data_IF_368778462605
#
_entry.id   IF_368778462605
#
_cell.length_a   1.000
_cell.length_b   1.000
_cell.length_c   1.000
_cell.angle_alpha   90.00
_cell.angle_beta   90.00
_cell.angle_gamma   90.00
#
_symmetry.space_group_name_H-M   'P 1'
#
loop_
_entity.id
_entity.type
_entity.pdbx_description
1 polymer ?
#
# COMPACT_ATOMS: atom_id res chain seq x y z
N UNK A 1 28.72 -1.89 -17.56
CA UNK A 1 29.27 -1.15 -16.32
C UNK A 1 28.72 -1.36 -14.81
N UNK A 2 27.08 -1.19 -14.47
CA UNK A 2 26.81 -1.58 -13.31
C UNK A 2 27.22 -2.91 -12.80
N UNK A 3 26.82 -3.68 -13.64
CA UNK A 3 27.42 -5.07 -12.60
C UNK A 3 28.37 -5.73 -13.02
N UNK A 4 29.53 -4.87 -13.60
CA UNK A 4 30.92 -4.86 -12.91
C UNK A 4 31.58 -4.23 -11.62
N UNK A 5 30.65 -3.68 -10.91
CA UNK A 5 30.65 -3.65 -9.30
C UNK A 5 30.82 -4.40 -8.48
N UNK A 6 30.15 -5.65 -8.96
CA UNK A 6 29.97 -6.76 -8.33
C UNK A 6 31.15 -8.16 -8.70
N UNK A 7 31.43 -8.27 -7.30
CA UNK A 7 32.50 -9.07 -7.08
C UNK A 7 32.26 -10.58 -6.92
N UNK A 8 33.07 -11.65 -6.90
CA UNK A 8 33.37 -12.59 -7.21
C UNK A 8 32.92 -12.98 -5.61
N UNK A 9 31.83 -13.67 -5.44
CA UNK A 9 31.47 -14.15 -3.62
C UNK A 9 30.11 -13.24 -3.29
N UNK A 10 30.14 -12.30 -3.49
CA UNK A 10 29.18 -10.70 -3.73
C UNK A 10 27.49 -10.89 -3.73
N UNK A 11 27.46 -12.23 -4.67
CA UNK A 11 25.93 -12.11 -5.61
C UNK A 11 26.06 -13.97 -5.43
N UNK A 12 25.17 -14.08 -4.86
CA UNK A 12 23.94 -15.81 -4.86
C UNK A 12 23.71 -15.84 -4.40
N UNK A 13 22.57 -17.39 -5.06
CA UNK A 13 21.50 -17.58 -5.05
C UNK A 13 21.50 -18.74 -5.03
N UNK A 14 20.47 -20.02 -3.57
CA UNK A 14 20.52 -21.11 -3.86
C UNK A 14 20.06 -21.46 -4.64
N UNK A 15 18.45 -20.70 -5.01
CA UNK A 15 17.23 -20.96 -5.44
C UNK A 15 17.33 -20.87 -7.17
N UNK A 16 18.26 -19.13 -7.16
CA UNK A 16 18.43 -19.24 -8.52
C UNK A 16 18.55 -20.15 -9.80
N UNK A 17 18.04 -19.29 -10.85
CA UNK A 17 18.06 -20.12 -12.24
C UNK A 17 17.05 -21.64 -11.96
N UNK A 18 16.16 -21.47 -10.86
CA UNK A 18 15.13 -22.74 -10.57
C UNK A 18 14.29 -22.73 -11.77
N UNK A 19 14.22 -23.55 -12.93
CA UNK A 19 12.84 -23.70 -13.63
C UNK A 19 11.80 -23.87 -13.35
N UNK A 20 11.37 -24.27 -12.24
CA UNK A 20 10.01 -24.36 -11.72
C UNK A 20 9.93 -22.67 -10.95
N UNK A 21 10.53 -21.85 -10.58
CA UNK A 21 10.49 -20.32 -9.75
C UNK A 21 10.63 -19.83 -11.54
N UNK A 22 11.52 -20.08 -12.16
CA UNK A 22 11.34 -19.30 -13.78
C UNK A 22 9.75 -19.17 -14.38
N UNK A 23 9.38 -20.24 -14.11
CA UNK A 23 8.29 -20.73 -14.82
C UNK A 23 6.94 -19.88 -14.14
N UNK A 24 6.95 -19.93 -12.82
CA UNK A 24 6.19 -19.09 -11.92
C UNK A 24 6.48 -17.64 -12.01
N UNK A 25 7.10 -17.37 -12.24
CA UNK A 25 7.79 -15.74 -12.36
C UNK A 25 6.99 -15.41 -13.87
N UNK A 26 7.40 -16.12 -14.99
CA UNK A 26 6.92 -15.75 -16.32
C UNK A 26 5.36 -15.75 -16.08
N UNK A 27 4.35 -16.85 -15.90
CA UNK A 27 3.24 -16.79 -15.36
C UNK A 27 2.56 -15.57 -14.68
N UNK A 28 3.11 -15.02 -13.58
CA UNK A 28 2.82 -14.23 -12.45
C UNK A 28 3.27 -12.74 -13.54
N UNK A 29 4.15 -12.60 -14.44
CA UNK A 29 4.12 -11.67 -15.68
C UNK A 29 2.98 -11.33 -16.65
N UNK A 30 2.89 -12.68 -17.41
CA UNK A 30 1.54 -12.92 -17.76
C UNK A 30 -0.01 -12.66 -17.52
N UNK A 31 -0.08 -12.95 -16.30
CA UNK A 31 -1.59 -12.45 -15.27
C UNK A 31 -1.19 -10.69 -15.43
N UNK A 32 -0.23 -10.31 -14.68
CA UNK A 32 -0.13 -8.57 -14.91
C UNK A 32 -0.90 -8.13 -16.19
N UNK A 33 0.05 -8.53 -17.58
CA UNK A 33 -0.79 -8.20 -18.50
C UNK A 33 -2.07 -8.59 -19.21
N UNK A 34 -2.50 -9.86 -18.68
CA UNK A 34 -3.90 -10.15 -19.50
C UNK A 34 -4.95 -9.87 -18.69
N UNK A 35 -4.56 -9.30 -17.43
CA UNK A 35 -5.68 -8.94 -16.51
C UNK A 35 -5.66 -7.19 -16.43
N UNK A 36 -4.73 -6.84 -17.11
CA UNK A 36 -4.60 -5.19 -17.53
C UNK A 36 -4.49 -4.72 -15.99
N UNK A 37 -3.67 -5.41 -15.17
CA UNK A 37 -3.35 -4.62 -13.63
C UNK A 37 -2.36 -3.37 -13.34
N UNK A 38 -1.99 -3.60 -14.16
CA UNK A 38 -1.33 -1.56 -14.57
C UNK A 38 -2.49 -0.47 -14.83
N UNK A 39 -3.01 -0.63 -15.41
CA UNK A 39 -4.11 0.07 -15.61
C UNK A 39 -5.11 0.43 -14.52
N UNK A 40 -5.66 -1.26 -14.36
CA UNK A 40 -6.24 -0.90 -12.76
C UNK A 40 -5.65 -0.46 -11.69
N UNK A 41 -4.41 -0.36 -11.57
CA UNK A 41 -3.61 0.49 -10.11
C UNK A 41 -3.23 1.37 -10.47
N UNK A 42 -3.58 1.84 -12.18
CA UNK A 42 -3.35 3.52 -11.98
C UNK A 42 -4.68 4.04 -11.74
N UNK A 43 -5.48 3.94 -12.69
CA UNK A 43 -7.19 4.36 -12.07
C UNK A 43 -7.20 4.10 -10.65
N UNK A 44 -7.34 3.05 -10.19
CA UNK A 44 -7.97 2.90 -8.62
C UNK A 44 -7.00 3.82 -7.41
N UNK A 45 -5.42 3.75 -8.24
CA UNK A 45 -4.73 3.82 -7.27
C UNK A 45 -5.03 6.09 -7.15
N UNK A 46 -4.98 6.48 -8.60
CA UNK A 46 -5.89 7.75 -8.30
C UNK A 46 -7.30 8.04 -7.68
N UNK A 47 -7.83 7.59 -7.97
CA UNK A 47 -9.30 7.62 -6.93
C UNK A 47 -8.92 7.36 -5.80
N UNK A 48 -8.65 6.22 -4.73
CA UNK A 48 -7.55 6.48 -3.80
C UNK A 48 -7.02 7.36 -3.29
N UNK A 49 -6.34 8.27 -3.81
CA UNK A 49 -5.57 9.03 -3.26
C UNK A 49 -6.53 10.86 -3.33
N UNK A 50 -7.46 10.77 -4.43
CA UNK A 50 -8.40 11.63 -4.26
C UNK A 50 -9.32 11.62 -3.47
N UNK A 51 -9.75 10.59 -3.05
CA UNK A 51 -10.88 10.30 -1.40
C UNK A 51 -9.80 10.98 -0.11
N UNK A 52 -8.86 10.29 -0.44
CA UNK A 52 -7.77 10.43 1.05
C UNK A 52 -7.68 12.07 1.23
N UNK A 53 -7.41 12.73 -0.22
CA UNK A 53 -7.40 14.36 -0.23
C UNK A 53 -8.65 14.74 0.09
N UNK A 54 -9.63 14.36 0.06
CA UNK A 54 -11.11 14.26 0.83
C UNK A 54 -11.05 14.73 2.15
N UNK A 55 -10.73 13.62 2.55
CA UNK A 55 -11.37 13.41 3.62
C UNK A 55 -9.85 14.36 4.35
N UNK A 56 -8.73 14.02 4.07
CA UNK A 56 -7.47 15.27 4.48
C UNK A 56 -8.11 16.85 4.62
N UNK A 57 -8.96 17.33 3.76
CA UNK A 57 -9.64 18.42 3.75
C UNK A 57 -10.74 18.47 4.98
N UNK A 58 -10.83 17.78 5.77
CA UNK A 58 -12.02 17.92 6.76
C UNK A 58 -11.80 17.33 7.95
N UNK A 59 -10.14 17.27 8.07
CA UNK A 59 -9.75 15.93 9.10
C UNK A 59 -8.35 16.37 9.43
N UNK A 60 -7.95 16.67 11.10
CA UNK A 60 -6.76 17.51 10.96
C UNK A 60 -5.84 15.73 11.38
N UNK A 61 -6.44 14.60 11.78
CA UNK A 61 -5.51 13.31 11.91
C UNK A 61 -5.19 13.01 11.31
N UNK A 62 -5.12 13.49 9.57
CA UNK A 62 -3.87 12.52 8.74
C UNK A 62 -3.64 13.76 8.36
N UNK A 63 -2.46 14.27 7.56
CA UNK A 63 -1.70 15.58 6.72
C UNK A 63 -0.83 15.37 5.67
N UNK A 64 -1.26 14.35 5.11
CA UNK A 64 -0.67 13.61 3.75
C UNK A 64 -1.41 12.29 3.33
N UNK A 65 -1.63 12.34 2.15
CA UNK A 65 -1.57 10.76 1.51
C UNK A 65 -0.26 11.17 0.17
N UNK A 66 0.25 9.96 -0.03
CA UNK A 66 1.09 9.76 -1.14
C UNK A 66 1.31 8.27 -1.94
N UNK A 67 1.81 8.07 -2.73
CA UNK A 67 1.74 6.65 -3.49
C UNK A 67 1.84 6.80 -4.88
N UNK A 68 1.83 5.80 -5.67
CA UNK A 68 2.06 5.37 -6.92
C UNK A 68 1.38 4.10 -7.27
N UNK A 69 0.32 4.20 -8.18
CA UNK A 69 -0.47 2.90 -8.22
C UNK A 69 -1.25 2.91 -6.97
N UNK A 70 -1.53 1.80 -6.78
CA UNK A 70 -2.39 0.50 -5.38
C UNK A 70 -1.28 0.95 -4.72
N UNK A 71 0.22 1.28 -4.48
CA UNK A 71 0.96 1.49 -3.10
C UNK A 71 0.80 2.79 -2.94
N UNK A 72 0.04 2.97 -1.44
CA UNK A 72 -0.09 4.43 -1.18
C UNK A 72 0.18 4.02 0.39
N UNK A 73 0.36 5.61 1.05
CA UNK A 73 0.57 5.99 2.43
C UNK A 73 -0.06 7.47 2.81
N UNK A 74 -0.54 7.02 3.83
CA UNK A 74 -1.15 7.98 4.55
C UNK A 74 -0.08 9.04 5.64
N UNK A 75 -0.26 9.80 6.28
CA UNK A 75 0.65 10.53 6.99
C UNK A 75 0.10 10.94 8.54
N UNK A 76 -0.23 10.33 9.28
CA UNK A 76 -0.85 11.17 10.43
C UNK A 76 0.03 12.07 11.40
N UNK A 77 -0.78 12.98 11.71
CA UNK A 77 -0.40 14.22 12.26
C UNK A 77 0.28 14.15 13.64
N UNK A 78 0.72 13.51 13.98
CA UNK A 78 1.82 12.99 14.77
C UNK A 78 3.08 13.26 15.09
N UNK A 79 4.03 13.04 15.73
CA UNK A 79 4.90 12.66 16.33
C UNK A 79 5.38 11.21 15.75
N UNK A 80 6.24 11.40 14.85
CA UNK A 80 6.85 9.29 14.56
C UNK A 80 7.21 8.73 15.45
N UNK A 81 7.47 9.08 16.78
CA UNK A 81 7.91 8.22 18.09
C UNK A 81 6.66 8.15 18.87
N UNK A 82 5.44 8.53 17.95
CA UNK A 82 3.86 8.12 18.81
C UNK A 82 3.03 6.83 18.80
N UNK A 83 2.19 6.67 19.17
CA UNK A 83 2.00 5.02 19.41
C UNK A 83 0.45 5.49 17.75
N UNK A 84 -0.22 6.61 17.85
CA UNK A 84 -0.79 6.94 17.01
C UNK A 84 -1.44 6.12 15.81
N UNK A 85 -0.40 5.94 15.08
CA UNK A 85 -0.51 5.09 14.17
C UNK A 85 -0.50 3.99 14.00
N UNK A 86 0.19 2.99 15.03
CA UNK A 86 -0.38 2.20 15.15
C UNK A 86 -1.61 2.00 16.00
N UNK A 87 -2.28 2.62 17.25
CA UNK A 87 -3.84 2.52 17.73
C UNK A 87 -4.84 2.92 16.48
N UNK A 88 -4.44 3.97 15.54
CA UNK A 88 -4.88 3.79 14.40
C UNK A 88 -5.40 2.50 13.31
N UNK A 89 -4.32 1.71 13.22
CA UNK A 89 -4.33 0.75 12.42
C UNK A 89 -4.79 -0.54 13.14
N UNK A 90 -4.98 -0.30 14.76
CA UNK A 90 -5.39 -1.14 15.37
C UNK A 90 -7.34 -0.78 14.74
N UNK A 91 -7.37 0.49 15.10
CA UNK A 91 -9.42 0.69 15.15
C UNK A 91 -9.78 0.32 13.52
N UNK A 92 -8.83 0.55 12.75
CA UNK A 92 -9.14 -0.31 11.27
C UNK A 92 -9.15 -1.67 11.55
N UNK A 93 -8.35 -1.97 11.73
CA UNK A 93 -9.08 -3.67 12.07
C UNK A 93 -9.71 -4.44 12.72
N UNK A 94 -10.69 -3.31 13.66
CA UNK A 94 -11.90 -3.87 14.58
C UNK A 94 -12.90 -3.37 13.11
N UNK A 95 -12.45 -2.36 12.67
CA UNK A 95 -13.96 -1.73 11.81
C UNK A 95 -13.44 -2.77 10.44
N UNK A 96 -12.66 -3.47 10.09
CA UNK A 96 -12.53 -4.98 8.93
C UNK A 96 -11.58 -4.66 8.08
N UNK A 97 -10.97 -3.54 8.45
CA UNK A 97 -9.85 -2.95 7.37
C UNK A 97 -8.15 -2.99 7.60
N UNK A 98 -7.48 -4.05 7.47
CA UNK A 98 -5.78 -4.47 7.69
C UNK A 98 -5.05 -3.25 6.60
N UNK A 99 -4.75 -2.58 7.91
CA UNK A 99 -3.19 -1.81 7.19
C UNK A 99 -2.06 -2.11 7.76
N UNK A 100 -0.87 -1.44 7.19
CA UNK A 100 0.23 -1.58 8.42
C UNK A 100 1.16 -0.03 8.57
N UNK A 101 1.57 0.17 9.80
CA UNK A 101 2.11 1.28 10.43
C UNK A 101 3.28 1.18 9.69
N UNK A 102 4.17 1.75 9.45
CA UNK A 102 5.96 2.00 8.69
C UNK A 102 6.33 3.33 9.16
N UNK A 103 7.27 3.02 9.26
CA UNK A 103 8.10 5.02 9.86
C UNK A 103 7.62 5.58 10.86
N UNK A 104 6.85 4.79 11.83
CA UNK A 104 6.31 5.74 12.87
C UNK A 104 5.20 6.29 12.65
N UNK A 105 5.13 7.45 12.23
CA UNK A 105 3.59 8.46 11.44
C UNK A 105 2.59 7.84 10.25
N UNK A 106 2.68 7.09 9.91
CA UNK A 106 2.86 6.28 8.54
C UNK A 106 2.15 5.50 8.65
N UNK A 107 1.20 4.78 7.49
CA UNK A 107 0.29 3.64 7.77
C UNK A 107 0.07 3.79 5.99
N UNK A 108 0.47 2.41 6.16
CA UNK A 108 0.69 2.28 4.38
C UNK A 108 -0.39 0.96 4.05
N UNK A 109 -1.11 1.54 2.42
CA UNK A 109 -1.92 0.47 1.80
C UNK A 109 -1.45 0.04 0.94
N UNK A 110 -1.96 -1.21 0.56
CA UNK A 110 -1.65 -2.10 -0.61
C UNK A 110 -2.42 -3.55 -0.62
N UNK A 111 -3.83 -3.05 -1.47
CA UNK A 111 -4.43 -3.58 -1.57
C UNK A 111 -3.93 -4.28 -2.59
N UNK A 112 -4.68 -5.81 -3.30
CA UNK A 112 -4.04 -6.67 -4.43
C UNK A 112 -4.72 -5.96 -5.26
N UNK A 113 -4.05 -6.25 -6.43
CA UNK A 113 -3.48 -5.41 -7.99
C UNK A 113 -5.23 -5.71 -8.48
N UNK A 114 -5.67 -6.95 -8.20
CA UNK A 114 -7.22 -7.21 -8.83
C UNK A 114 -8.49 -6.58 -8.14
N UNK A 115 -8.28 -5.45 -7.00
CA UNK A 115 -9.20 -5.03 -6.27
C UNK A 115 -10.31 -4.30 -7.29
N UNK A 116 -11.40 -4.41 -6.97
CA UNK A 116 -12.57 -3.64 -7.76
C UNK A 116 -12.47 -2.26 -7.14
N UNK A 117 -13.06 -0.88 -8.19
CA UNK A 117 -13.50 0.25 -7.46
C UNK A 117 -14.75 -0.14 -6.97
N UNK A 118 -15.46 -0.66 -6.43
CA UNK A 118 -16.43 -1.41 -5.46
C UNK A 118 -15.93 -1.28 -3.82
N UNK A 119 -14.95 -2.36 -4.05
CA UNK A 119 -13.83 -2.89 -2.76
C UNK A 119 -13.30 -1.83 -2.57
N UNK A 120 -12.72 -0.66 -3.43
CA UNK A 120 -11.64 0.37 -3.18
C UNK A 120 -12.70 1.66 -2.17
N UNK A 121 -14.12 1.45 -2.31
CA UNK A 121 -14.95 2.42 -2.01
C UNK A 121 -15.23 2.07 -0.60
N UNK A 122 -15.67 0.34 -0.61
CA UNK A 122 -15.35 0.26 1.00
C UNK A 122 -14.66 0.43 1.71
N UNK A 123 -13.30 0.05 1.41
CA UNK A 123 -12.40 0.43 2.31
C UNK A 123 -12.22 1.65 2.58
N UNK A 124 -12.26 2.72 1.19
CA UNK A 124 -12.48 4.53 1.80
C UNK A 124 -13.50 4.77 2.85
N UNK A 125 -14.54 4.20 2.66
CA UNK A 125 -15.82 4.53 3.92
C UNK A 125 -14.91 3.93 4.99
N UNK A 126 -14.68 2.48 4.92
CA UNK A 126 -13.95 1.95 6.72
C UNK A 126 -13.00 3.21 7.47
N UNK A 127 -12.27 3.56 6.45
CA UNK A 127 -11.26 4.72 6.51
C UNK A 127 -11.65 5.57 6.98
N UNK A 128 -12.55 6.32 6.21
CA UNK A 128 -13.35 7.60 6.90
C UNK A 128 -13.71 7.69 7.79
N UNK A 129 -14.75 6.58 8.38
CA UNK A 129 -15.29 6.35 9.21
C UNK A 129 -14.61 6.27 11.00
N UNK A 130 -13.45 5.24 10.16
CA UNK A 130 -12.55 5.55 11.36
C UNK A 130 -11.55 6.29 11.92
N UNK A 131 -11.48 7.06 11.03
CA UNK A 131 -10.67 8.20 11.25
C UNK A 131 -11.56 9.64 12.24
N UNK A 132 -12.48 9.62 11.72
CA UNK A 132 -13.84 10.56 12.12
C UNK A 132 -14.62 9.97 13.62
N UNK A 133 -13.92 8.47 14.17
CA UNK A 133 -14.89 8.20 15.54
C UNK A 133 -12.98 8.26 16.20
N UNK A 134 -11.82 8.37 15.56
CA UNK A 134 -10.62 7.95 16.59
C UNK A 134 -10.29 8.97 17.40
N UNK A 135 -10.29 8.38 18.33
CA UNK A 135 -9.71 9.52 19.55
C UNK A 135 -8.25 9.83 19.91
N UNK A 136 -7.53 10.73 19.72
CA UNK A 136 -6.13 10.76 19.73
C UNK A 136 -5.36 10.70 21.45
#
# INVERSE_FOLDING_TARGET
DIMMVIKPGQHGSTFGGNPIAAKVAIAALEVIDDENLIQNARKLGKLFRQEMQRIISSNELIVKVRGKGLLNAIVVNDSPDSDTAWRLCLALKENGLLAKPTHGNIIRFAPPLVITEAQLMDCVAIIEKTINTFKK
#
